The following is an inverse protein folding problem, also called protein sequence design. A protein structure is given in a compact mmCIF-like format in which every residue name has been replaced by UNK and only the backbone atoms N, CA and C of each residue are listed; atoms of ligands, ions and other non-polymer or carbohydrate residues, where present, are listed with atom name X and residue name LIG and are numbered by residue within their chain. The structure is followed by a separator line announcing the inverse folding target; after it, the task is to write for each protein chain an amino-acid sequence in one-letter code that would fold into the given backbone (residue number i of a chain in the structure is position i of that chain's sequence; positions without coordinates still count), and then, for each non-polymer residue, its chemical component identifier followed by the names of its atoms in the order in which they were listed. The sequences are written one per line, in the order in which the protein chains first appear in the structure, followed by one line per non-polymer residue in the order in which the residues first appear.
data_IF_575729619627
#
_entry.id   IF_575729619627
#
_cell.length_a   1.000
_cell.length_b   1.000
_cell.length_c   1.000
_cell.angle_alpha   90.00
_cell.angle_beta   90.00
_cell.angle_gamma   90.00
#
_symmetry.space_group_name_H-M   'P 1'
#
loop_
_entity.id
_entity.type
_entity.pdbx_description
1 polymer ?
#
# COMPACT_ATOMS: atom_id res chain seq x y z
N UNK A 1 12.55 22.45 16.04
CA UNK A 1 11.88 21.06 15.95
C UNK A 1 11.69 21.09 14.69
N UNK A 2 11.14 21.86 13.72
CA UNK A 2 11.09 20.73 12.36
C UNK A 2 12.17 20.71 11.50
N UNK A 3 13.28 21.42 11.54
CA UNK A 3 14.93 20.90 10.70
C UNK A 3 15.56 20.44 11.83
N UNK A 4 15.15 19.68 13.13
CA UNK A 4 15.66 18.28 13.63
C UNK A 4 14.82 16.95 13.03
N UNK A 5 13.84 17.18 12.82
CA UNK A 5 12.35 16.41 11.95
C UNK A 5 12.95 16.01 10.90
N UNK A 6 13.41 16.79 10.19
CA UNK A 6 13.72 16.49 8.30
C UNK A 6 15.23 15.86 8.73
N UNK A 7 16.06 16.31 9.07
CA UNK A 7 17.60 15.49 9.36
C UNK A 7 17.22 14.16 9.98
N UNK A 8 16.04 13.71 10.56
CA UNK A 8 15.98 12.54 11.32
C UNK A 8 15.38 11.45 9.76
N UNK A 9 14.56 12.18 8.99
CA UNK A 9 13.71 11.45 7.56
C UNK A 9 14.88 11.17 6.68
N UNK A 10 15.67 12.12 6.44
CA UNK A 10 17.30 11.88 5.64
C UNK A 10 18.27 10.77 6.34
N UNK A 11 18.18 10.46 7.52
CA UNK A 11 18.56 9.45 8.04
C UNK A 11 18.03 7.87 8.30
N UNK A 12 17.02 8.74 7.91
CA UNK A 12 15.92 7.13 8.64
C UNK A 12 15.05 6.68 7.00
N UNK A 13 15.80 7.16 5.46
CA UNK A 13 15.32 7.32 4.29
C UNK A 13 15.53 5.26 3.76
N UNK A 14 15.74 4.10 4.50
CA UNK A 14 16.12 2.82 4.60
C UNK A 14 14.94 1.78 5.40
N UNK A 15 14.07 2.38 6.14
CA UNK A 15 13.42 1.33 7.35
C UNK A 15 12.10 1.79 7.21
N UNK A 16 11.06 0.68 6.50
CA UNK A 16 10.01 1.36 6.33
C UNK A 16 8.79 1.13 7.63
N UNK A 17 10.15 -0.13 8.52
CA UNK A 17 9.96 -0.59 10.07
C UNK A 17 9.95 0.30 11.17
N UNK A 18 11.38 1.23 10.76
CA UNK A 18 11.38 2.02 12.10
C UNK A 18 10.29 3.20 11.49
N UNK A 19 10.37 3.87 9.84
CA UNK A 19 9.24 4.57 10.48
C UNK A 19 7.89 4.37 11.00
N UNK A 20 6.99 3.15 11.18
CA UNK A 20 6.30 3.17 11.29
C UNK A 20 5.96 2.99 12.94
N UNK A 21 7.03 2.46 13.65
CA UNK A 21 8.10 2.60 14.87
C UNK A 21 7.68 4.03 15.41
N UNK A 22 7.95 5.13 14.70
CA UNK A 22 8.13 6.63 15.12
C UNK A 22 6.89 6.72 15.29
N UNK A 23 6.13 6.53 14.25
CA UNK A 23 4.89 6.74 14.73
C UNK A 23 4.43 6.53 15.83
N UNK A 24 4.08 4.97 16.14
CA UNK A 24 3.46 4.28 16.97
C UNK A 24 4.00 5.32 18.18
N UNK A 25 5.15 5.47 18.45
CA UNK A 25 5.88 6.20 19.50
C UNK A 25 4.88 7.70 19.64
N UNK A 26 5.06 8.50 18.10
CA UNK A 26 4.09 9.97 17.92
C UNK A 26 2.47 10.13 18.90
N UNK A 27 2.10 8.86 17.75
CA UNK A 27 0.61 8.96 18.55
C UNK A 27 0.75 8.46 20.29
N UNK A 28 1.36 7.35 20.53
CA UNK A 28 1.85 7.47 21.99
C UNK A 28 2.02 8.34 23.04
N UNK A 29 2.84 9.20 22.41
CA UNK A 29 3.26 10.40 22.92
C UNK A 29 1.87 11.33 23.68
N UNK A 30 1.38 11.57 22.73
CA UNK A 30 -0.26 12.15 23.05
C UNK A 30 -1.17 11.93 24.28
N UNK A 31 -0.75 10.78 24.42
CA UNK A 31 -1.72 9.68 25.47
C UNK A 31 -0.87 9.82 26.87
N UNK A 32 0.63 9.70 26.65
CA UNK A 32 1.44 9.51 28.09
C UNK A 32 1.27 10.97 28.56
N UNK A 33 1.15 11.88 27.30
CA UNK A 33 1.35 13.65 27.65
C UNK A 33 0.09 13.86 28.61
N UNK A 34 -0.94 13.50 27.98
CA UNK A 34 -2.37 13.53 28.15
C UNK A 34 -2.71 13.22 29.61
N UNK A 35 -2.04 11.94 29.87
CA UNK A 35 -2.52 11.07 31.42
C UNK A 35 -1.18 12.13 32.26
N UNK A 36 -0.31 12.61 31.98
CA UNK A 36 0.51 13.24 32.93
C UNK A 36 -0.10 14.58 32.79
N UNK A 37 -0.68 15.18 32.35
CA UNK A 37 -1.20 16.47 32.29
C UNK A 37 -2.90 16.41 33.46
N UNK A 38 -3.67 15.57 33.08
CA UNK A 38 -4.30 15.00 34.22
C UNK A 38 -4.09 14.46 35.55
N UNK A 39 -3.09 14.54 35.88
CA UNK A 39 -2.41 14.39 37.29
C UNK A 39 -1.48 15.54 38.12
N UNK A 40 -1.92 16.78 37.42
CA UNK A 40 -1.93 17.81 37.59
C UNK A 40 -3.25 19.22 37.78
N UNK A 41 -3.30 19.81 38.69
CA UNK A 41 -3.97 20.49 38.76
C UNK A 41 -4.39 21.70 38.20
N UNK A 42 -4.93 21.19 36.60
CA UNK A 42 -4.03 22.13 35.28
C UNK A 42 -5.99 22.79 35.01
N UNK A 43 -6.72 24.04 35.15
CA UNK A 43 -7.82 24.12 34.66
C UNK A 43 -8.24 23.66 33.43
N UNK A 44 -9.78 23.35 33.37
CA UNK A 44 -9.51 22.96 32.09
C UNK A 44 -9.87 23.45 31.01
N UNK A 45 -9.20 24.93 30.66
CA UNK A 45 -8.99 25.37 29.40
C UNK A 45 -7.58 25.82 29.44
N UNK A 46 -6.62 25.66 30.12
CA UNK A 46 -5.10 25.34 29.81
C UNK A 46 -4.86 23.86 29.47
N UNK A 47 -5.72 23.13 29.73
CA UNK A 47 -5.75 21.03 29.34
C UNK A 47 -6.36 21.51 28.00
N UNK A 48 -7.68 22.25 27.72
CA UNK A 48 -7.71 21.91 26.35
C UNK A 48 -6.67 22.91 25.38
N UNK A 49 -6.15 24.00 26.01
CA UNK A 49 -4.85 24.65 25.15
C UNK A 49 -3.87 23.84 24.63
N UNK A 50 -3.34 23.06 25.73
CA UNK A 50 -2.38 22.45 25.96
C UNK A 50 -2.18 21.01 24.55
N UNK A 51 -3.75 20.46 24.94
CA UNK A 51 -3.92 19.39 23.70
C UNK A 51 -3.94 19.45 22.50
N UNK A 52 -4.79 20.77 22.16
CA UNK A 52 -4.84 21.77 21.29
C UNK A 52 -3.02 21.73 20.39
N UNK A 53 -2.49 22.56 21.13
CA UNK A 53 -0.94 22.51 20.73
C UNK A 53 -0.38 21.10 20.55
N UNK A 54 -0.48 20.35 21.64
CA UNK A 54 0.05 18.57 21.12
C UNK A 54 -0.60 18.38 20.37
N UNK A 55 -1.71 18.40 19.90
CA UNK A 55 -2.15 17.64 18.70
C UNK A 55 -1.60 18.39 17.32
N UNK A 56 -1.61 19.72 17.05
CA UNK A 56 -0.90 20.35 16.39
C UNK A 56 0.58 20.10 16.20
N UNK A 57 1.26 19.79 16.90
CA UNK A 57 3.02 19.49 16.96
C UNK A 57 2.98 18.14 16.69
N UNK A 58 2.22 17.36 17.00
CA UNK A 58 2.11 15.48 16.21
C UNK A 58 1.52 15.66 15.03
N UNK A 59 0.85 16.33 14.76
CA UNK A 59 0.13 16.19 13.07
C UNK A 59 0.91 16.98 12.14
N UNK A 60 1.95 17.89 12.75
CA UNK A 60 3.16 18.79 11.92
C UNK A 60 4.63 17.94 11.64
N UNK A 61 4.56 17.05 12.82
CA UNK A 61 5.46 16.18 12.85
C UNK A 61 5.02 15.18 11.79
N UNK A 62 3.85 14.62 12.22
CA UNK A 62 3.58 13.33 10.65
C UNK A 62 3.32 13.80 9.06
N UNK A 63 3.29 15.16 9.16
CA UNK A 63 3.03 15.72 7.83
C UNK A 63 4.52 16.13 7.23
N UNK A 64 5.50 16.59 8.40
CA UNK A 64 7.01 16.37 8.06
C UNK A 64 7.86 15.02 7.59
N UNK A 65 7.49 13.84 8.48
CA UNK A 65 8.11 12.41 8.57
C UNK A 65 7.29 11.75 7.08
N UNK A 66 5.94 12.05 6.49
CA UNK A 66 5.12 11.54 5.32
C UNK A 66 4.38 12.72 4.53
N UNK A 67 4.71 13.54 3.29
CA UNK A 67 4.29 14.25 2.62
C UNK A 67 3.11 13.35 1.94
N UNK A 68 3.09 11.55 1.62
CA UNK A 68 2.66 10.93 0.65
C UNK A 68 1.55 10.22 1.24
N UNK A 69 1.29 10.45 2.46
CA UNK A 69 -0.48 10.35 3.57
C UNK A 69 -1.39 11.72 3.56
N UNK A 70 -0.87 12.88 3.04
CA UNK A 70 -1.65 14.29 2.70
C UNK A 70 -2.71 14.32 1.67
N UNK A 71 -2.64 13.01 0.51
CA UNK A 71 -3.13 13.49 -0.54
C UNK A 71 -5.03 12.27 0.12
N UNK A 72 -4.77 11.86 1.10
CA UNK A 72 -5.85 10.94 2.16
C UNK A 72 -6.71 11.45 3.09
N UNK A 73 -5.77 12.98 3.82
CA UNK A 73 -5.91 12.98 4.97
C UNK A 73 -6.37 14.95 4.97
N UNK A 74 -6.64 15.48 4.24
CA UNK A 74 -7.14 16.80 4.11
C UNK A 74 -8.79 16.67 4.52
N UNK A 75 -9.27 17.73 5.18
CA UNK A 75 -10.54 17.76 5.63
C UNK A 75 -10.23 19.27 5.04
N UNK A 76 -12.02 18.96 3.95
CA UNK A 76 -11.90 20.47 3.33
C UNK A 76 -12.15 21.16 4.59
N UNK A 77 -12.08 22.90 4.85
CA UNK A 77 -12.32 23.85 5.37
C UNK A 77 -11.40 24.21 6.75
N UNK A 78 -10.33 25.00 6.64
CA UNK A 78 -10.60 26.04 7.98
C UNK A 78 -9.66 28.07 7.12
N UNK A 79 -11.34 28.50 6.97
CA UNK A 79 -11.30 29.46 6.46
C UNK A 79 -9.79 30.27 6.90
N UNK A 80 -9.18 31.06 6.12
CA UNK A 80 -8.07 32.15 6.34
C UNK A 80 -8.74 33.35 6.01
N UNK A 81 -9.78 34.15 6.73
CA UNK A 81 -9.85 35.51 6.06
C UNK A 81 -9.05 36.71 6.40
N UNK A 82 -8.17 36.55 5.60
CA UNK A 82 -6.57 37.79 6.16
C UNK A 82 -7.59 39.38 4.88
N UNK A 83 -8.00 39.97 5.17
CA UNK A 83 -7.76 41.94 4.08
C UNK A 83 -8.10 41.90 5.90
N UNK A 84 -7.32 43.03 6.55
CA UNK A 84 -7.54 44.19 7.69
C UNK A 84 -6.53 45.03 6.62
N UNK A 85 -7.59 45.98 6.64
CA UNK A 85 -7.19 47.57 5.91
C UNK A 85 -7.85 48.50 6.66
N UNK A 86 -7.22 49.42 7.63
CA UNK A 86 -7.94 50.73 7.82
C UNK A 86 -9.00 51.52 7.46
N UNK A 87 -10.11 51.71 8.46
CA UNK A 87 -9.82 53.13 8.85
C UNK A 87 -10.51 53.50 10.05
N UNK A 88 -10.15 54.44 10.25
CA UNK A 88 -10.57 55.36 12.01
C UNK A 88 -11.81 55.51 12.34
N UNK A 89 -12.36 55.26 13.34
CA UNK A 89 -12.76 56.58 14.13
C UNK A 89 -13.73 56.38 15.41
N UNK A 90 -13.08 57.01 16.23
CA UNK A 90 -14.33 56.73 18.01
C UNK A 90 -15.25 57.48 17.78
N UNK A 91 -16.29 57.24 18.44
CA UNK A 91 -16.34 57.91 19.31
C UNK A 91 -17.82 57.59 19.86
N UNK A 92 -18.26 57.66 21.41
CA UNK A 92 -19.60 57.67 22.31
C UNK A 92 -20.03 56.41 22.44
N UNK A 93 -20.23 55.95 23.76
CA UNK A 93 -20.98 55.73 24.88
C UNK A 93 -21.34 56.61 25.76
N UNK A 94 -22.64 56.93 26.17
CA UNK A 94 -23.50 55.84 27.03
C UNK A 94 -24.94 55.88 27.26
N UNK A 95 -25.83 55.87 28.62
CA UNK A 95 -26.62 54.28 28.25
C UNK A 95 -28.02 54.58 28.97
N UNK A 96 -28.96 53.77 28.66
CA UNK A 96 -29.46 53.55 29.84
C UNK A 96 -31.03 53.49 29.26
N UNK A 97 -32.61 53.26 28.86
CA UNK A 97 -33.24 52.29 30.49
C UNK A 97 -34.22 51.31 29.26
N UNK A 98 -34.86 49.69 30.23
CA UNK A 98 -35.80 49.42 29.61
C UNK A 98 -36.53 49.58 31.17
N UNK A 99 -37.91 50.19 31.13
CA UNK A 99 -38.74 49.44 31.84
C UNK A 99 -40.12 49.13 30.95
N UNK A 100 -40.64 47.72 30.73
CA UNK A 100 -41.68 47.28 30.86
C UNK A 100 -42.96 47.79 30.87
N UNK A 101 -44.11 48.20 30.08
CA UNK A 101 -45.18 47.98 30.79
C UNK A 101 -46.58 47.39 29.96
N UNK A 102 -47.68 46.33 30.15
CA UNK A 102 -48.53 45.81 29.17
C UNK A 102 -49.67 46.81 28.59
N UNK A 103 -50.26 46.41 27.72
CA UNK A 103 -51.75 46.41 27.09
C UNK A 103 -51.99 46.58 25.58
N UNK A 104 -51.89 45.98 25.13
CA UNK A 104 -53.83 45.54 24.15
C UNK A 104 -54.02 46.70 23.31
N UNK A 105 -54.72 45.81 22.91
CA UNK A 105 -56.04 46.33 22.14
C UNK A 105 -56.10 46.87 20.40
N UNK A 106 -56.29 46.20 19.19
CA UNK A 106 -56.63 46.20 17.64
C UNK A 106 -56.43 47.37 17.30
N UNK A 107 -55.87 46.97 16.15
CA UNK A 107 -57.13 47.71 14.44
C UNK A 107 -55.99 47.44 13.66
N UNK A 108 -55.92 45.83 13.19
CA UNK A 108 -57.17 45.93 11.89
C UNK A 108 -56.50 45.94 10.46
N UNK A 109 -56.24 44.83 9.37
CA UNK A 109 -56.42 45.49 8.29
C UNK A 109 -56.02 43.90 7.74
N UNK A 110 -56.89 43.08 6.74
CA UNK A 110 -57.03 41.87 6.35
C UNK A 110 -56.55 42.38 4.83
N UNK A 111 -55.45 41.56 4.24
CA UNK A 111 -54.96 41.49 2.88
C UNK A 111 -55.37 42.11 1.88
N UNK A 112 -54.32 42.01 0.96
CA UNK A 112 -54.50 41.65 -0.05
C UNK A 112 -53.18 40.80 -0.86
N UNK A 113 -53.18 39.34 -1.13
CA UNK A 113 -52.61 38.43 -1.52
C UNK A 113 -51.60 38.95 -2.29
N UNK A 114 -50.07 38.54 -2.52
CA UNK A 114 -49.54 38.52 -3.39
C UNK A 114 -47.85 39.03 -3.60
N UNK A 115 -47.40 38.28 -2.97
CA UNK A 115 -45.52 37.75 -2.73
C UNK A 115 -45.34 36.89 -1.97
N UNK A 116 -45.88 35.58 -1.85
CA UNK A 116 -44.80 34.85 -1.37
C UNK A 116 -43.77 34.63 -2.56
N UNK A 117 -42.94 35.38 -2.11
CA UNK A 117 -40.72 35.60 -2.47
C UNK A 117 -40.75 34.20 -1.30
N UNK A 118 -40.77 32.95 -1.61
CA UNK A 118 -40.38 31.83 -0.44
C UNK A 118 -38.78 32.05 -0.59
N UNK A 119 -38.79 33.37 0.74
CA UNK A 119 -36.93 32.82 0.60
C UNK A 119 -37.06 31.48 1.95
N UNK A 120 -36.50 30.78 0.95
CA UNK A 120 -36.29 29.46 1.77
C UNK A 120 -35.26 29.58 2.27
N UNK A 121 -35.42 29.34 3.31
CA UNK A 121 -34.82 29.38 4.88
C UNK A 121 -33.29 28.93 4.40
N UNK A 122 -32.28 29.62 4.79
CA UNK A 122 -31.07 28.95 4.88
C UNK A 122 -30.61 27.53 5.15
N UNK A 123 -31.11 27.09 6.40
CA UNK A 123 -31.50 25.87 6.71
C UNK A 123 -32.43 24.88 5.95
N UNK A 124 -33.18 25.26 4.92
CA UNK A 124 -33.55 24.32 3.52
C UNK A 124 -32.85 23.61 2.74
N UNK A 125 -31.87 25.03 2.65
CA UNK A 125 -30.59 24.78 1.44
C UNK A 125 -29.88 24.03 2.64
N UNK A 126 -29.08 23.83 3.13
CA UNK A 126 -28.18 23.26 3.71
C UNK A 126 -28.53 21.25 3.67
N UNK A 127 -29.70 21.59 4.20
CA UNK A 127 -30.73 20.23 4.08
C UNK A 127 -30.22 19.40 3.23
N UNK A 128 -30.72 20.10 2.05
CA UNK A 128 -30.55 20.00 0.57
C UNK A 128 -29.72 19.18 0.13
N UNK A 129 -28.44 20.00 0.16
CA UNK A 129 -26.95 19.75 0.44
C UNK A 129 -26.49 18.45 0.43
N UNK A 130 -26.65 18.31 2.14
CA UNK A 130 -26.58 17.13 2.82
C UNK A 130 -27.50 15.90 2.35
N UNK A 131 -28.57 16.03 1.85
CA UNK A 131 -29.43 14.68 1.22
C UNK A 131 -28.49 14.38 0.08
N UNK A 132 -28.16 15.41 -0.82
CA UNK A 132 -27.19 14.81 -1.95
C UNK A 132 -26.12 14.51 -2.09
N UNK A 133 -24.98 15.30 -0.97
CA UNK A 133 -24.18 14.55 -0.39
C UNK A 133 -24.19 13.39 0.26
N UNK A 134 -25.01 12.55 1.09
CA UNK A 134 -25.40 11.45 1.79
C UNK A 134 -25.86 10.70 0.24
N UNK A 135 -26.81 11.32 -0.74
CA UNK A 135 -26.92 10.10 -1.92
C UNK A 135 -25.94 10.01 -2.84
N UNK A 136 -24.92 10.65 -2.97
CA UNK A 136 -23.71 10.59 -3.66
C UNK A 136 -23.00 9.68 -2.88
N UNK A 137 -23.08 9.91 -1.89
CA UNK A 137 -21.77 8.85 -0.64
C UNK A 137 -22.50 7.47 -1.05
N UNK A 138 -23.68 7.39 -0.50
CA UNK A 138 -24.64 5.97 -1.05
C UNK A 138 -24.56 5.29 -2.14
N UNK A 139 -24.07 6.06 -3.37
CA UNK A 139 -24.10 5.82 -5.11
C UNK A 139 -22.83 5.03 -4.97
N UNK A 140 -22.21 6.35 -4.82
CA UNK A 140 -20.08 5.47 -4.49
C UNK A 140 -20.29 4.44 -3.74
N UNK A 141 -20.61 4.07 -2.66
CA UNK A 141 -20.52 3.24 -2.02
C UNK A 141 -20.58 1.71 -2.37
N UNK A 142 -21.98 2.03 -3.08
CA UNK A 142 -22.56 0.81 -3.84
C UNK A 142 -21.91 0.22 -5.11
N UNK A 143 -20.88 1.61 -5.81
CA UNK A 143 -20.05 0.91 -6.66
C UNK A 143 -18.87 0.43 -6.39
N UNK A 144 -18.35 0.95 -5.40
CA UNK A 144 -17.34 0.29 -4.80
C UNK A 144 -17.51 -1.01 -4.24
N UNK A 145 -18.86 -1.68 -3.65
CA UNK A 145 -19.17 -2.95 -3.17
C UNK A 145 -19.08 -3.58 -4.47
N UNK A 146 -19.51 -3.06 -5.67
CA UNK A 146 -19.75 -3.60 -6.94
C UNK A 146 -18.37 -4.18 -7.34
N UNK A 147 -17.87 -2.99 -7.55
CA UNK A 147 -16.37 -3.72 -7.90
C UNK A 147 -15.34 -4.18 -6.94
N UNK A 148 -15.40 -4.23 -5.86
CA UNK A 148 -15.31 -6.06 -5.17
C UNK A 148 -15.17 -6.93 -5.58
N UNK A 149 -16.66 -6.78 -5.38
CA UNK A 149 -17.68 -8.12 -6.36
C UNK A 149 -16.98 -8.49 -7.61
N UNK A 150 -16.59 -7.61 -8.34
CA UNK A 150 -16.02 -8.12 -10.03
C UNK A 150 -14.61 -8.17 -9.58
N UNK A 151 -14.17 -7.85 -8.66
CA UNK A 151 -12.79 -8.00 -8.48
C UNK A 151 -12.54 -9.57 -7.99
N UNK A 152 -13.32 -9.41 -7.27
CA UNK A 152 -13.13 -10.84 -6.01
C UNK A 152 -13.60 -12.30 -6.96
N UNK A 153 -14.13 -11.66 -7.78
CA UNK A 153 -14.98 -13.17 -9.28
C UNK A 153 -13.54 -13.06 -10.03
N UNK A 154 -13.20 -12.00 -10.69
CA UNK A 154 -12.25 -12.14 -11.58
C UNK A 154 -10.76 -13.10 -10.98
N UNK A 155 -10.59 -12.70 -9.70
CA UNK A 155 -9.56 -13.25 -9.29
C UNK A 155 -9.60 -14.79 -8.69
N UNK A 156 -11.13 -15.40 -8.26
CA UNK A 156 -11.79 -16.63 -8.01
C UNK A 156 -12.13 -17.38 -8.82
N UNK A 157 -11.96 -16.51 -10.35
CA UNK A 157 -12.17 -16.89 -11.88
C UNK A 157 -10.67 -17.57 -12.16
N UNK A 158 -9.30 -16.44 -12.25
CA UNK A 158 -7.83 -16.90 -12.46
C UNK A 158 -7.45 -18.18 -11.56
N UNK A 159 -7.83 -17.75 -10.13
CA UNK A 159 -7.30 -18.97 -9.53
C UNK A 159 -7.86 -20.58 -10.58
N UNK A 160 -8.89 -20.56 -10.07
CA UNK A 160 -9.91 -22.03 -10.46
C UNK A 160 -8.88 -22.55 -11.76
N UNK A 161 -8.90 -22.03 -13.19
CA UNK A 161 -7.89 -21.37 -14.29
C UNK A 161 -7.04 -22.06 -14.11
N UNK A 162 -6.22 -21.70 -13.13
CA UNK A 162 -4.61 -21.83 -12.73
C UNK A 162 -4.52 -23.31 -12.07
N UNK A 163 -5.76 -23.80 -11.13
CA UNK A 163 -5.37 -24.95 -10.56
C UNK A 163 -5.82 -25.46 -11.66
N UNK A 164 -6.98 -25.44 -12.27
CA UNK A 164 -7.07 -26.82 -13.85
C UNK A 164 -6.17 -26.88 -14.29
N UNK A 165 -5.46 -25.69 -15.24
CA UNK A 165 -3.59 -25.74 -15.78
C UNK A 165 -2.56 -26.57 -15.22
N UNK A 166 -2.65 -26.18 -13.61
CA UNK A 166 -1.78 -27.56 -12.54
C UNK A 166 -2.08 -28.67 -12.44
N UNK A 167 -3.43 -29.05 -12.14
CA UNK A 167 -3.51 -30.49 -12.21
C UNK A 167 -4.22 -31.07 -13.67
N UNK A 168 -4.07 -30.19 -14.44
CA UNK A 168 -3.65 -31.48 -16.69
C UNK A 168 -1.96 -30.88 -16.80
N UNK A 169 -1.28 -29.83 -15.68
CA UNK A 169 0.49 -30.45 -16.33
C UNK A 169 0.72 -31.77 -15.02
N UNK A 170 0.19 -31.66 -13.85
CA UNK A 170 0.67 -32.41 -13.11
C UNK A 170 -0.12 -34.22 -13.99
N UNK A 171 -1.22 -34.19 -14.26
CA UNK A 171 -1.85 -34.87 -14.76
C UNK A 171 -0.29 -35.68 -16.14
N UNK A 172 -0.17 -34.79 -16.70
CA UNK A 172 0.62 -34.98 -17.68
C UNK A 172 2.19 -35.84 -17.94
N UNK A 173 2.68 -34.94 -16.14
CA UNK A 173 4.03 -35.78 -15.44
C UNK A 173 3.39 -37.11 -15.07
N UNK A 174 2.57 -36.91 -14.60
CA UNK A 174 1.73 -38.47 -13.98
C UNK A 174 2.18 -39.63 -15.15
N UNK A 175 1.31 -39.38 -16.22
CA UNK A 175 1.25 -40.19 -17.24
C UNK A 175 2.52 -40.97 -18.00
N UNK A 176 3.43 -39.69 -18.37
CA UNK A 176 4.56 -39.76 -18.49
C UNK A 176 5.37 -40.92 -17.43
N UNK A 177 5.31 -40.49 -16.71
CA UNK A 177 5.97 -41.76 -15.61
C UNK A 177 5.01 -43.46 -15.76
N UNK A 178 3.89 -43.39 -15.60
CA UNK A 178 3.41 -44.20 -16.06
C UNK A 178 3.83 -45.12 -16.97
N UNK A 179 3.97 -44.51 -18.72
CA UNK A 179 4.78 -45.17 -19.69
C UNK A 179 6.06 -45.11 -19.89
N UNK A 180 6.49 -45.87 -18.63
CA UNK A 180 8.34 -46.12 -18.40
C UNK A 180 7.78 -47.88 -18.51
N UNK A 181 8.46 -48.18 -19.33
CA UNK A 181 9.52 -49.36 -19.54
C UNK A 181 10.43 -49.42 -18.55
N UNK A 182 10.98 -50.43 -18.31
CA UNK A 182 11.08 -50.89 -17.14
C UNK A 182 12.66 -50.16 -16.84
N UNK A 183 13.16 -49.92 -15.10
CA UNK A 183 14.04 -48.61 -14.72
C UNK A 183 15.10 -48.62 -15.02
N UNK A 184 15.26 -49.49 -15.49
CA UNK A 184 17.61 -50.37 -15.50
C UNK A 184 18.08 -49.12 -16.38
N UNK A 185 17.53 -49.11 -17.46
CA UNK A 185 18.57 -48.30 -19.01
C UNK A 185 18.83 -47.10 -19.17
N UNK A 186 17.56 -46.67 -18.48
CA UNK A 186 17.60 -44.80 -19.02
C UNK A 186 18.24 -44.30 -18.24
N UNK A 187 17.53 -44.15 -17.18
CA UNK A 187 18.21 -43.53 -15.44
C UNK A 187 19.60 -43.67 -15.45
N UNK A 188 19.73 -45.18 -15.74
CA UNK A 188 21.41 -45.20 -15.26
C UNK A 188 22.10 -44.38 -16.56
N UNK A 189 21.44 -44.66 -17.59
CA UNK A 189 22.40 -43.67 -18.78
C UNK A 189 22.44 -41.71 -18.78
N UNK A 190 21.49 -41.08 -17.99
CA UNK A 190 21.37 -39.76 -17.97
C UNK A 190 22.08 -39.60 -16.99
N UNK A 191 22.29 -40.40 -15.97
CA UNK A 191 22.83 -40.18 -14.79
C UNK A 191 24.25 -40.11 -14.85
N UNK A 192 24.84 -41.00 -15.77
CA UNK A 192 25.91 -41.70 -16.08
C UNK A 192 26.84 -40.19 -16.91
N UNK A 193 25.98 -39.40 -18.12
CA UNK A 193 25.97 -38.25 -18.71
C UNK A 193 26.19 -37.30 -18.30
N UNK A 194 25.83 -36.87 -17.02
CA UNK A 194 25.42 -36.04 -15.88
C UNK A 194 26.18 -35.79 -15.44
N UNK A 195 27.08 -37.24 -14.77
CA UNK A 195 28.43 -37.34 -13.62
C UNK A 195 29.64 -36.79 -14.25
N UNK A 196 29.61 -37.72 -15.58
CA UNK A 196 30.82 -36.94 -16.72
C UNK A 196 30.87 -36.09 -16.65
N UNK A 197 29.87 -34.98 -17.13
CA UNK A 197 29.77 -33.29 -17.06
C UNK A 197 30.29 -32.81 -16.21
N UNK A 198 29.78 -32.84 -15.09
CA UNK A 198 29.74 -32.17 -13.99
C UNK A 198 31.33 -33.25 -13.19
N UNK A 199 32.31 -34.16 -13.25
CA UNK A 199 33.38 -34.60 -13.14
C UNK A 199 34.50 -33.57 -13.93
N UNK A 200 34.37 -33.33 -14.52
CA UNK A 200 34.47 -32.14 -16.03
C UNK A 200 34.63 -30.69 -15.57
N UNK A 201 33.55 -30.56 -15.09
CA UNK A 201 33.40 -28.99 -14.45
C UNK A 201 34.63 -29.13 -13.09
N UNK A 202 35.24 -30.19 -12.74
CA UNK A 202 35.90 -30.42 -11.41
C UNK A 202 34.73 -30.04 -10.25
N UNK A 203 33.52 -30.91 -10.49
CA UNK A 203 32.56 -30.97 -8.87
C UNK A 203 33.40 -32.46 -8.03
N UNK A 204 32.93 -32.38 -6.98
CA UNK A 204 33.36 -33.28 -5.81
C UNK A 204 32.63 -34.21 -5.75
N UNK A 205 32.92 -35.66 -6.00
CA UNK A 205 32.35 -36.71 -5.40
C UNK A 205 30.65 -36.45 -4.70
N UNK A 206 30.92 -35.91 -3.63
CA UNK A 206 29.91 -35.19 -2.35
C UNK A 206 28.77 -34.22 -3.27
N UNK A 207 29.27 -33.76 -4.25
CA UNK A 207 28.56 -32.53 -4.83
C UNK A 207 27.53 -32.64 -5.96
N UNK A 208 28.43 -34.12 -6.37
CA UNK A 208 27.84 -34.76 -7.38
C UNK A 208 26.64 -35.34 -6.87
N UNK A 209 26.63 -36.51 -5.89
CA UNK A 209 25.37 -36.76 -5.40
C UNK A 209 24.42 -36.15 -5.14
N UNK A 210 24.72 -35.09 -4.25
CA UNK A 210 23.79 -33.90 -3.92
C UNK A 210 22.64 -33.76 -5.01
N UNK A 211 23.72 -33.17 -6.05
CA UNK A 211 22.49 -32.94 -7.11
C UNK A 211 22.15 -34.18 -7.99
N UNK A 212 22.42 -35.37 -8.31
CA UNK A 212 21.55 -36.64 -8.26
C UNK A 212 20.12 -36.71 -7.19
N UNK A 213 20.82 -36.72 -6.44
CA UNK A 213 19.39 -36.56 -4.78
C UNK A 213 18.29 -35.81 -5.30
N UNK A 214 18.80 -34.88 -6.00
CA UNK A 214 17.69 -33.24 -5.94
C UNK A 214 16.96 -33.78 -7.75
N UNK A 215 17.51 -34.97 -8.19
CA UNK A 215 17.07 -35.27 -8.92
C UNK A 215 17.18 -34.54 -10.72
N UNK A 216 17.86 -33.35 -10.66
CA UNK A 216 18.39 -33.02 -11.90
C UNK A 216 19.10 -33.68 -13.28
N UNK A 217 18.46 -33.91 -13.97
CA UNK A 217 18.83 -34.58 -15.37
C UNK A 217 20.20 -33.19 -16.08
N UNK A 218 20.73 -33.61 -17.29
CA UNK A 218 22.03 -32.79 -17.66
C UNK A 218 21.18 -31.80 -18.53
N UNK A 219 19.97 -32.00 -19.05
CA UNK A 219 19.15 -31.26 -19.67
C UNK A 219 18.85 -29.98 -18.92
N UNK A 220 18.93 -30.27 -17.16
CA UNK A 220 17.70 -29.30 -16.81
C UNK A 220 19.03 -28.33 -16.30
N UNK A 221 19.98 -29.03 -15.80
CA UNK A 221 21.27 -27.82 -15.63
C UNK A 221 21.97 -27.00 -17.06
N UNK A 222 21.53 -27.78 -18.18
CA UNK A 222 21.97 -26.76 -19.15
C UNK A 222 21.37 -25.81 -19.45
N UNK A 223 19.59 -26.19 -19.08
CA UNK A 223 18.47 -25.48 -20.06
C UNK A 223 17.49 -24.63 -19.01
N UNK A 224 17.76 -25.17 -18.13
CA UNK A 224 16.73 -24.31 -17.49
C UNK A 224 17.21 -23.83 -15.87
N UNK A 225 17.97 -24.27 -15.48
CA UNK A 225 18.73 -23.85 -14.12
C UNK A 225 19.25 -22.42 -13.94
N UNK A 226 18.80 -21.42 -12.84
CA UNK A 226 19.54 -20.29 -12.74
C UNK A 226 20.55 -20.24 -11.88
N UNK A 227 21.43 -19.20 -11.46
CA UNK A 227 22.37 -19.08 -10.61
C UNK A 227 22.16 -18.91 -9.27
N UNK A 228 20.79 -19.27 -8.80
CA UNK A 228 20.16 -18.67 -7.55
C UNK A 228 19.98 -20.41 -7.10
N UNK A 229 19.88 -20.95 -8.07
CA UNK A 229 19.70 -23.04 -7.91
C UNK A 229 20.66 -23.21 -7.33
N UNK A 230 21.77 -23.26 -8.32
CA UNK A 230 23.31 -23.07 -7.57
C UNK A 230 23.46 -22.88 -6.35
N UNK A 231 23.01 -21.77 -6.00
CA UNK A 231 23.24 -21.36 -4.59
C UNK A 231 22.76 -22.25 -3.25
N UNK A 232 21.42 -22.27 -3.96
CA UNK A 232 20.51 -23.26 -2.71
C UNK A 232 21.18 -24.31 -2.73
N UNK A 233 21.68 -24.95 -4.17
CA UNK A 233 22.40 -26.60 -3.71
C UNK A 233 23.65 -26.38 -2.75
N UNK A 234 24.12 -25.31 -2.23
CA UNK A 234 24.81 -24.86 -1.30
C UNK A 234 26.31 -25.37 -1.99
N UNK A 235 26.52 -25.32 -3.65
CA UNK A 235 28.15 -25.19 -3.79
C UNK A 235 29.02 -24.20 -3.65
N UNK A 236 30.65 -24.77 -3.64
CA UNK A 236 31.59 -24.24 -3.13
C UNK A 236 31.87 -22.53 -4.64
N UNK A 237 31.77 -21.56 -3.91
CA UNK A 237 31.82 -20.84 -5.18
C UNK A 237 33.01 -21.04 -6.24
N UNK A 238 33.75 -21.63 -5.98
CA UNK A 238 34.73 -21.72 -7.06
C UNK A 238 34.08 -22.64 -8.23
N UNK A 239 33.21 -23.30 -7.80
CA UNK A 239 32.25 -24.59 -8.42
C UNK A 239 31.58 -23.94 -9.62
N UNK A 240 30.47 -23.29 -8.04
CA UNK A 240 29.22 -22.41 -8.92
C UNK A 240 29.92 -22.27 -9.96
N UNK A 241 30.86 -20.66 -10.06
CA UNK A 241 31.15 -19.65 -10.93
C UNK A 241 32.02 -20.84 -12.34
N UNK A 242 32.58 -22.33 -11.99
CA UNK A 242 32.81 -22.94 -13.42
C UNK A 242 31.53 -23.33 -13.85
N UNK A 243 30.46 -24.13 -13.10
CA UNK A 243 29.56 -24.66 -13.85
C UNK A 243 28.64 -23.56 -14.34
N UNK A 244 28.32 -22.38 -13.54
CA UNK A 244 27.55 -21.28 -14.22
C UNK A 244 27.96 -20.80 -15.46
N UNK A 245 29.81 -20.82 -15.76
CA UNK A 245 30.99 -20.45 -16.53
C UNK A 245 29.98 -21.30 -18.05
N UNK A 246 30.03 -22.69 -17.72
CA UNK A 246 30.04 -23.42 -18.56
C UNK A 246 28.87 -23.49 -19.37
N UNK A 247 27.65 -23.54 -18.27
CA UNK A 247 25.85 -23.63 -18.69
C UNK A 247 26.11 -22.03 -19.80
N UNK A 248 26.10 -21.34 -19.32
CA UNK A 248 26.24 -19.82 -19.91
C UNK A 248 26.84 -19.65 -21.32
N UNK A 249 27.94 -20.71 -21.48
CA UNK A 249 28.75 -20.38 -23.09
C UNK A 249 27.92 -21.87 -23.47
N UNK A 250 27.51 -22.74 -22.76
CA UNK A 250 26.53 -23.89 -23.75
C UNK A 250 25.37 -23.03 -24.03
N UNK A 251 24.28 -22.33 -23.50
CA UNK A 251 23.35 -21.48 -23.89
C UNK A 251 23.79 -20.31 -24.84
N UNK A 252 24.91 -19.41 -24.41
CA UNK A 252 25.50 -18.82 -25.80
C UNK A 252 26.34 -19.51 -27.01
N UNK A 253 26.08 -20.75 -27.15
CA UNK A 253 26.74 -21.74 -28.08
C UNK A 253 25.28 -22.02 -29.01
N UNK A 254 24.29 -22.40 -28.17
CA UNK A 254 22.66 -22.86 -28.75
C UNK A 254 21.74 -21.86 -28.90
N UNK A 255 22.35 -20.54 -28.62
CA UNK A 255 21.66 -19.51 -28.98
C UNK A 255 22.19 -18.87 -30.45
N UNK A 256 23.77 -19.17 -30.78
CA UNK A 256 24.91 -18.96 -31.96
C UNK A 256 24.16 -20.11 -32.98
N UNK A 257 23.55 -20.06 -32.95
CA UNK A 257 23.60 -21.38 -34.10
C UNK A 257 22.32 -21.20 -34.78
N UNK A 258 21.83 -20.06 -35.60
CA UNK A 258 20.79 -19.71 -36.80
C UNK A 258 21.68 -20.80 -38.12
N UNK A 259 21.13 -21.66 -38.65
CA UNK A 259 20.79 -22.00 -39.95
C UNK A 259 22.04 -21.83 -40.91
N UNK A 260 23.20 -23.01 -41.19
CA UNK A 260 23.95 -23.49 -42.42
C UNK A 260 22.38 -24.15 -43.45
N UNK A 261 21.69 -23.69 -43.91
CA UNK A 261 21.29 -24.25 -44.97
C UNK A 261 22.10 -24.02 -46.01
N UNK A 262 22.39 -25.01 -46.62
CA UNK A 262 22.97 -25.01 -48.01
C UNK A 262 22.03 -24.55 -49.27
N UNK A 263 22.70 -23.97 -50.17
CA UNK A 263 22.10 -23.79 -51.15
C UNK A 263 23.16 -24.16 -52.37
N UNK A 264 23.04 -25.60 -53.14
CA UNK A 264 24.14 -25.88 -54.34
C UNK A 264 23.38 -25.54 -55.75
#
# INVERSE_FOLDING_TARGET
MASTISKLKVDLDFDSSSINQIHLVLFGFQDAVNKILRNHLIRPHWMFAMDNIIRRAVQAAVTILIPELQAHFEPASETEGVEKDTDEMEEDYPPADLPASEAQVAHGWSEPASAVAQEASPQQHLSFQLSKLRQETSRLLEHLVQKEIEYQNLLRHILEQKTQELYHLRLQFTSNENSVSPPGSQEQRTDKELVDWLQLQGADTRTIEKILEEGYTLSDILNDITKEDLRYLRLRGGLLCRLWTAVSQYRRRAQGAPATQDEA
#
